data_IF_544526613062
#
_entry.id   IF_544526613062
#
_cell.length_a   1.000
_cell.length_b   1.000
_cell.length_c   1.000
_cell.angle_alpha   90.00
_cell.angle_beta   90.00
_cell.angle_gamma   90.00
#
_symmetry.space_group_name_H-M   'P 1'
#
loop_
_entity.id
_entity.type
_entity.pdbx_description
1 polymer ?
#
# COMPACT_ATOMS: atom_id res chain seq x y z
N UNK A 1 7.68 10.01 0.51
CA UNK A 1 7.30 8.30 0.72
C UNK A 1 7.78 7.27 0.12
N UNK A 2 8.65 5.90 1.21
CA UNK A 2 9.25 4.95 0.06
C UNK A 2 8.61 3.58 0.73
N UNK A 3 8.59 2.81 -0.59
CA UNK A 3 7.90 1.54 -0.03
C UNK A 3 9.39 0.56 0.59
N UNK A 4 8.94 -0.05 1.91
CA UNK A 4 10.20 -0.86 2.28
C UNK A 4 9.72 -2.34 2.19
N UNK A 5 11.07 -3.19 1.76
CA UNK A 5 11.29 -4.46 1.89
C UNK A 5 10.16 -5.26 3.16
N UNK A 6 9.97 -6.36 2.70
CA UNK A 6 9.16 -7.43 3.80
C UNK A 6 9.87 -7.41 5.62
N UNK A 7 11.79 -7.73 5.32
CA UNK A 7 12.15 -7.63 6.33
C UNK A 7 12.58 -6.35 7.39
N UNK A 8 12.66 -5.36 6.96
CA UNK A 8 12.65 -3.95 7.29
C UNK A 8 10.75 -4.11 7.82
N UNK A 9 9.60 -4.02 6.76
CA UNK A 9 8.54 -3.93 7.32
C UNK A 9 8.11 -4.72 8.78
N UNK A 10 9.22 -5.71 8.72
CA UNK A 10 8.77 -6.45 9.92
C UNK A 10 9.53 -6.23 11.37
N UNK A 11 10.66 -5.42 11.21
CA UNK A 11 11.24 -5.07 12.41
C UNK A 11 10.28 -3.46 12.83
N UNK A 12 9.41 -2.99 11.74
CA UNK A 12 8.77 -2.14 12.60
C UNK A 12 7.60 -2.17 12.75
N UNK A 13 7.14 -1.11 13.67
CA UNK A 13 6.25 -1.75 14.16
C UNK A 13 4.66 -0.43 13.52
N UNK A 14 3.67 -0.70 12.54
CA UNK A 14 3.22 -0.06 11.63
C UNK A 14 2.08 0.76 12.70
N UNK A 15 2.37 1.83 12.39
CA UNK A 15 1.22 2.70 13.44
C UNK A 15 -0.09 2.75 12.80
N UNK A 16 -0.40 2.23 11.81
CA UNK A 16 -1.11 2.66 10.46
C UNK A 16 -1.70 1.61 9.62
N UNK A 17 -2.95 1.20 8.81
CA UNK A 17 -2.84 0.76 7.72
C UNK A 17 -3.76 1.17 7.15
N UNK A 18 -3.79 1.42 5.21
CA UNK A 18 -4.69 1.59 4.47
C UNK A 18 -5.31 0.39 3.59
N UNK A 19 -6.31 0.08 2.90
CA UNK A 19 -7.06 -0.63 2.57
C UNK A 19 -7.57 -0.11 1.54
N UNK A 20 -7.51 -0.24 0.54
CA UNK A 20 -8.32 0.64 -0.95
C UNK A 20 -9.05 -0.29 -2.30
N UNK A 21 -9.94 0.14 -2.93
CA UNK A 21 -10.09 -0.93 -3.93
C UNK A 21 -10.02 0.23 -5.05
N UNK A 22 -9.31 -0.44 -6.56
CA UNK A 22 -9.67 0.59 -7.19
C UNK A 22 -9.02 0.13 -8.54
N UNK A 23 -9.22 1.04 -9.97
CA UNK A 23 -8.89 0.06 -11.39
C UNK A 23 -7.62 0.68 -11.48
N UNK A 24 -6.44 -0.01 -11.24
CA UNK A 24 -5.06 0.23 -11.60
C UNK A 24 -4.50 -0.54 -12.46
N UNK A 25 -3.66 0.50 -13.52
CA UNK A 25 -3.10 -0.11 -15.18
C UNK A 25 -2.22 -0.70 -14.92
N UNK A 26 -1.40 -0.52 -13.90
CA UNK A 26 -0.01 -0.73 -13.74
C UNK A 26 0.47 -0.86 -12.01
N UNK A 27 1.66 -1.20 -11.74
CA UNK A 27 2.13 -1.93 -10.35
C UNK A 27 2.68 0.02 -9.80
N UNK A 28 2.93 0.53 -10.85
CA UNK A 28 3.29 1.65 -10.59
C UNK A 28 2.38 2.63 -10.03
N UNK A 29 1.13 2.72 -10.76
CA UNK A 29 0.18 3.43 -10.06
C UNK A 29 -0.46 2.67 -8.77
N UNK A 30 -0.40 1.61 -8.16
CA UNK A 30 -0.46 1.27 -7.01
C UNK A 30 -0.12 1.65 -6.26
N UNK A 31 1.24 1.81 -6.56
CA UNK A 31 2.37 1.92 -5.65
C UNK A 31 2.29 3.79 -5.38
N UNK A 32 1.88 4.53 -6.23
CA UNK A 32 1.94 6.05 -6.00
C UNK A 32 0.59 6.25 -5.38
N UNK A 33 -0.93 5.04 -5.71
CA UNK A 33 -1.59 5.71 -4.87
C UNK A 33 -1.57 4.87 -3.60
N UNK A 34 -0.79 4.20 -3.48
CA UNK A 34 -0.45 3.93 -1.85
C UNK A 34 0.38 4.72 -1.36
N UNK A 35 1.17 5.61 -2.03
CA UNK A 35 2.24 6.52 -1.66
C UNK A 35 1.31 7.47 -1.23
N UNK A 36 0.44 8.36 -2.01
CA UNK A 36 -0.36 9.25 -1.36
C UNK A 36 -1.02 8.98 -0.09
N UNK A 37 -2.22 8.30 -0.20
CA UNK A 37 -2.76 7.88 1.17
C UNK A 37 -1.89 7.94 2.32
N UNK A 38 -0.59 7.09 1.94
CA UNK A 38 0.43 6.99 2.87
C UNK A 38 0.89 8.20 3.32
N UNK A 39 1.37 8.99 2.59
CA UNK A 39 1.44 10.50 3.19
C UNK A 39 0.75 11.55 3.44
N UNK A 40 -0.52 11.59 3.11
CA UNK A 40 -2.03 12.09 3.58
C UNK A 40 -1.97 11.75 5.22
N UNK A 41 -1.64 10.41 5.44
CA UNK A 41 -1.86 10.10 6.91
C UNK A 41 -0.27 10.40 7.84
N UNK A 42 0.42 10.72 7.13
CA UNK A 42 1.71 11.16 7.72
C UNK A 42 3.08 9.99 7.96
N UNK A 43 2.84 9.22 7.33
CA UNK A 43 3.87 8.17 6.67
C UNK A 43 4.95 8.44 6.67
N UNK A 44 6.02 8.28 6.68
CA UNK A 44 7.23 8.00 5.81
C UNK A 44 7.69 6.83 5.09
N UNK A 45 7.11 5.67 5.52
CA UNK A 45 7.30 4.35 4.60
C UNK A 45 6.09 3.36 4.75
N UNK A 46 5.61 2.73 3.63
CA UNK A 46 4.98 1.76 3.54
C UNK A 46 5.44 1.06 3.16
N UNK A 47 4.33 -0.49 3.68
CA UNK A 47 4.73 -1.83 3.17
C UNK A 47 3.46 -2.74 2.34
N UNK A 48 3.16 -2.78 0.83
CA UNK A 48 2.31 -3.47 0.76
C UNK A 48 1.75 -4.81 1.51
N UNK A 49 0.62 -5.33 2.01
CA UNK A 49 0.99 -6.15 2.58
C UNK A 49 -0.23 -7.18 1.51
N UNK A 50 -0.93 -6.91 0.55
CA UNK A 50 -1.86 -7.30 0.03
C UNK A 50 -2.26 -7.01 -0.79
N UNK A 51 -2.11 -7.72 -2.12
CA UNK A 51 -3.33 -7.25 -3.78
C UNK A 51 -3.94 -8.38 -4.00
N UNK A 52 -5.00 -7.84 -4.47
CA UNK A 52 -6.28 -8.88 -4.30
C UNK A 52 -6.84 -8.70 -5.83
N UNK A 53 -6.78 -9.37 -6.78
CA UNK A 53 -7.28 -9.13 -7.64
C UNK A 53 -8.68 -9.64 -8.24
N UNK A 54 -10.21 -8.37 -8.50
CA UNK A 54 -11.37 -8.85 -8.16
C UNK A 54 -11.60 -9.50 -9.30
N UNK A 55 -12.28 -11.06 -9.74
CA UNK A 55 -12.24 -12.09 -10.54
C UNK A 55 -13.08 -11.74 -11.19
N UNK A 56 -14.38 -10.71 -10.92
CA UNK A 56 -15.56 -10.47 -11.83
C UNK A 56 -15.54 -8.76 -12.42
N UNK A 57 -14.18 -8.44 -11.93
CA UNK A 57 -13.61 -6.74 -13.43
C UNK A 57 -12.90 -5.98 -12.71
N UNK A 58 -11.99 -6.46 -13.40
CA UNK A 58 -10.66 -5.00 -13.81
C UNK A 58 -10.39 -4.31 -12.22
N UNK A 59 -10.88 -4.64 -11.10
CA UNK A 59 -10.60 -3.81 -9.93
C UNK A 59 -9.40 -4.66 -8.77
N UNK A 60 -8.42 -3.79 -8.14
CA UNK A 60 -7.36 -4.58 -7.52
C UNK A 60 -7.70 -4.04 -6.54
N UNK A 61 -7.80 -4.64 -5.01
CA UNK A 61 -7.45 -4.08 -3.63
C UNK A 61 -6.88 -4.09 -3.46
N UNK A 62 -6.24 -3.33 -2.52
CA UNK A 62 -4.90 -2.99 -2.57
C UNK A 62 -4.76 -2.68 -0.20
N UNK A 63 -3.95 -3.54 -0.26
CA UNK A 63 -3.53 -2.92 1.42
C UNK A 63 -2.06 -2.77 1.82
N UNK A 64 -1.85 -2.12 2.89
CA UNK A 64 -0.58 -1.55 2.86
C UNK A 64 -0.56 -1.01 4.26
N UNK A 65 0.56 -1.32 4.97
CA UNK A 65 0.80 -1.01 6.29
C UNK A 65 1.72 0.24 6.13
N UNK A 66 1.35 1.18 7.52
CA UNK A 66 1.96 2.78 7.20
C UNK A 66 3.18 2.85 8.43
N UNK A 67 4.11 3.36 8.10
CA UNK A 67 5.24 3.24 9.06
C UNK A 67 6.28 5.31 9.58
N UNK A 68 6.16 5.22 10.75
CA UNK A 68 6.83 6.57 10.94
C UNK A 68 7.84 6.93 10.13
#
# INVERSE_FOLDING_TARGET
IQEVNNVTAAQMVPFDSVTFTGHFNSMTDVSTEVAKRAAEKGAKYYHVTRQWQNKSGGNLTVSADLFK
#
